data_IF_250018519574
#
_entry.id   IF_250018519574
#
_cell.length_a   1.000
_cell.length_b   1.000
_cell.length_c   1.000
_cell.angle_alpha   90.00
_cell.angle_beta   90.00
_cell.angle_gamma   90.00
#
_symmetry.space_group_name_H-M   'P 1'
#
loop_
_entity.id
_entity.type
_entity.pdbx_description
1 polymer ?
#
# COMPACT_ATOMS: atom_id res chain seq x y z
N UNK A 1 2.13 -28.31 -15.44
CA UNK A 1 0.99 -27.42 -14.98
C UNK A 1 1.67 -25.99 -16.31
N UNK A 2 1.12 -25.66 -17.24
CA UNK A 2 1.79 -24.74 -17.99
C UNK A 2 1.10 -23.39 -17.69
N UNK A 3 1.93 -22.68 -17.66
CA UNK A 3 1.84 -21.40 -16.76
C UNK A 3 1.38 -20.26 -18.35
N UNK A 4 0.09 -20.01 -18.80
CA UNK A 4 -0.72 -19.48 -19.55
C UNK A 4 -0.51 -18.13 -18.97
N UNK A 5 -0.04 -16.92 -20.47
CA UNK A 5 -0.49 -15.35 -19.60
C UNK A 5 -1.67 -15.26 -19.74
N UNK A 6 -2.27 -15.06 -18.61
CA UNK A 6 -3.31 -14.07 -18.39
C UNK A 6 -3.85 -12.98 -19.51
N UNK A 7 -4.40 -12.92 -20.60
CA UNK A 7 -5.10 -12.46 -21.60
C UNK A 7 -5.68 -10.89 -21.53
N UNK A 8 -6.03 -10.73 -20.59
CA UNK A 8 -7.15 -9.73 -19.89
C UNK A 8 -6.84 -9.85 -18.43
N UNK A 9 -6.36 -8.45 -17.22
CA UNK A 9 -6.44 -8.20 -15.99
C UNK A 9 -8.31 -7.71 -16.12
N UNK A 10 -8.34 -8.76 -14.83
CA UNK A 10 -9.75 -8.55 -13.83
C UNK A 10 -10.13 -7.06 -13.91
N UNK A 11 -11.35 -6.62 -13.97
CA UNK A 11 -11.46 -5.32 -13.19
C UNK A 11 -11.36 -5.52 -11.94
N UNK A 12 -12.21 -6.44 -11.17
CA UNK A 12 -12.65 -6.72 -10.17
C UNK A 12 -10.62 -7.16 -9.28
N UNK A 13 -9.60 -7.84 -10.17
CA UNK A 13 -8.47 -8.01 -9.79
C UNK A 13 -7.68 -6.37 -9.28
N UNK A 14 -7.93 -5.60 -9.98
CA UNK A 14 -7.57 -4.13 -10.24
C UNK A 14 -7.87 -3.39 -8.98
N UNK A 15 -9.00 -3.71 -8.19
CA UNK A 15 -9.27 -2.33 -7.59
C UNK A 15 -9.48 -3.48 -5.97
N UNK A 16 -9.61 -4.94 -6.05
CA UNK A 16 -9.37 -5.90 -4.88
C UNK A 16 -7.91 -5.87 -4.21
N UNK A 17 -7.11 -6.23 -5.64
CA UNK A 17 -5.61 -5.87 -5.00
C UNK A 17 -5.29 -5.17 -4.02
N UNK A 18 -5.68 -3.80 -4.20
CA UNK A 18 -4.83 -2.98 -3.52
C UNK A 18 -5.48 -2.73 -2.35
N UNK A 19 -6.95 -3.24 -2.14
CA UNK A 19 -7.91 -3.21 -0.80
C UNK A 19 -7.08 -4.44 0.11
N UNK A 20 -7.14 -5.40 -0.61
CA UNK A 20 -6.68 -6.55 0.18
C UNK A 20 -5.13 -6.30 0.73
N UNK A 21 -4.08 -4.99 0.07
CA UNK A 21 -3.07 -4.96 0.56
C UNK A 21 -2.47 -4.24 2.12
N UNK A 22 -4.00 -3.07 1.72
CA UNK A 22 -4.37 -2.21 3.01
C UNK A 22 -5.08 -2.98 3.95
N UNK A 23 -5.63 -3.56 3.66
CA UNK A 23 -6.15 -4.62 4.94
C UNK A 23 -5.47 -5.77 5.44
N UNK A 24 -4.73 -6.06 4.83
CA UNK A 24 -3.46 -7.43 5.15
C UNK A 24 -2.09 -6.53 5.93
N UNK A 25 -2.24 -5.59 5.32
CA UNK A 25 -0.56 -4.49 6.64
C UNK A 25 -1.70 -4.36 7.48
N UNK A 26 -2.81 -3.45 7.64
CA UNK A 26 -3.59 -3.63 8.80
C UNK A 26 -3.74 -4.63 10.03
N UNK A 27 -4.06 -5.91 9.36
CA UNK A 27 -4.19 -7.51 10.03
C UNK A 27 -2.66 -7.59 10.97
N UNK A 28 -1.82 -7.70 9.84
CA UNK A 28 -0.46 -7.39 10.72
C UNK A 28 0.36 -6.31 11.34
N UNK A 29 -0.14 -5.54 11.30
CA UNK A 29 0.68 -4.56 12.26
C UNK A 29 -0.36 -4.32 13.51
N UNK A 30 -1.95 -4.80 13.29
CA UNK A 30 -2.81 -5.27 14.56
C UNK A 30 -2.11 -6.44 15.53
N UNK A 31 -1.65 -7.54 14.77
CA UNK A 31 -0.77 -8.37 15.65
C UNK A 31 0.36 -8.33 16.10
N UNK A 32 1.24 -7.33 15.45
CA UNK A 32 2.52 -6.62 16.24
C UNK A 32 1.81 -5.73 17.44
N UNK A 33 0.93 -5.23 17.35
CA UNK A 33 0.14 -4.60 18.47
C UNK A 33 -0.06 -5.15 19.64
N UNK A 34 -0.93 -6.59 18.78
CA UNK A 34 -1.05 -7.01 20.17
C UNK A 34 0.10 -7.87 20.62
N UNK A 35 1.24 -8.16 19.86
CA UNK A 35 2.22 -8.99 20.93
C UNK A 35 2.90 -8.03 21.24
N UNK A 36 3.06 -6.68 21.33
CA UNK A 36 3.80 -5.45 21.88
C UNK A 36 2.29 -5.14 23.39
N UNK A 37 1.69 -6.05 23.48
CA UNK A 37 0.63 -5.79 24.60
C UNK A 37 -0.22 -4.56 24.75
N UNK A 38 -0.38 -3.67 23.39
CA UNK A 38 -1.22 -2.64 23.61
C UNK A 38 -2.40 -2.85 22.91
N UNK A 39 -3.07 -1.76 23.05
CA UNK A 39 -4.71 -1.92 22.76
C UNK A 39 -4.68 -1.37 21.25
N UNK A 40 -5.22 -2.15 20.66
CA UNK A 40 -5.11 -2.28 18.90
C UNK A 40 -5.81 -1.40 18.54
N UNK A 41 -7.09 -1.46 18.88
CA UNK A 41 -8.26 -0.14 18.38
C UNK A 41 -7.57 0.94 18.78
N UNK A 42 -7.03 1.10 20.17
CA UNK A 42 -6.63 2.39 20.39
C UNK A 42 -5.45 2.95 19.43
N UNK A 43 -4.94 1.85 19.39
CA UNK A 43 -3.51 2.22 18.37
C UNK A 43 -3.69 2.61 17.21
N UNK A 44 -4.76 2.02 16.24
CA UNK A 44 -5.29 2.45 15.22
C UNK A 44 -5.87 3.98 15.28
N UNK A 45 -6.83 4.18 16.43
CA UNK A 45 -7.34 5.73 16.58
C UNK A 45 -6.25 6.74 16.66
N UNK A 46 -4.99 6.27 17.29
CA UNK A 46 -3.74 7.27 17.53
C UNK A 46 -3.16 7.09 16.64
N UNK A 47 -3.02 6.50 15.30
CA UNK A 47 -2.40 6.01 14.04
C UNK A 47 -3.06 6.93 13.02
N UNK A 48 -4.32 7.00 12.99
CA UNK A 48 -4.84 7.70 12.22
C UNK A 48 -5.06 9.11 12.29
N UNK A 49 -5.34 9.68 14.12
CA UNK A 49 -4.92 10.95 14.62
C UNK A 49 -3.69 11.52 14.19
N UNK A 50 -2.41 10.49 14.26
CA UNK A 50 -1.56 10.84 14.34
C UNK A 50 -0.81 11.24 12.69
N UNK A 51 -1.47 10.82 11.70
CA UNK A 51 -1.59 10.62 9.97
C UNK A 51 -2.63 12.06 9.56
N UNK A 52 -3.66 12.23 10.25
CA UNK A 52 -4.62 13.12 9.47
C UNK A 52 -5.26 14.17 10.78
N UNK A 53 -4.50 14.23 12.07
CA UNK A 53 -5.59 15.52 12.99
C UNK A 53 -4.94 16.87 13.00
N UNK A 54 -4.12 16.91 11.92
CA UNK A 54 -3.80 17.99 11.87
C UNK A 54 -2.92 18.30 10.75
N UNK A 55 -2.88 19.72 10.40
CA UNK A 55 -2.04 20.07 8.47
C UNK A 55 -0.77 19.93 8.81
N UNK A 56 0.19 20.02 10.13
CA UNK A 56 1.66 19.04 9.99
C UNK A 56 1.23 17.71 9.81
N UNK A 57 0.73 16.69 10.57
CA UNK A 57 0.49 15.62 10.61
C UNK A 57 0.06 14.89 8.93
N UNK A 58 -1.08 15.48 8.42
CA UNK A 58 -1.14 15.53 7.05
C UNK A 58 -0.24 15.70 6.21
N UNK A 59 0.93 16.83 6.44
CA UNK A 59 1.82 16.78 5.17
C UNK A 59 3.02 16.27 5.87
N UNK A 60 3.43 15.63 6.46
CA UNK A 60 4.67 14.71 7.15
C UNK A 60 3.89 13.46 6.03
N UNK A 61 2.73 13.24 6.82
CA UNK A 61 2.35 11.79 5.91
C UNK A 61 2.26 11.77 3.81
N UNK A 62 2.02 13.18 3.74
CA UNK A 62 1.76 13.21 2.29
C UNK A 62 3.54 13.36 1.59
N UNK A 63 4.18 13.99 1.97
CA UNK A 63 6.09 14.22 2.21
C UNK A 63 6.88 12.72 2.24
N UNK A 64 6.15 11.87 3.19
CA UNK A 64 6.87 10.18 3.26
C UNK A 64 5.94 9.55 2.14
N UNK A 65 4.61 9.74 1.71
CA UNK A 65 3.91 8.68 1.05
C UNK A 65 3.76 8.89 -0.97
N UNK A 66 3.96 10.34 -0.93
CA UNK A 66 4.49 10.87 -2.50
C UNK A 66 5.37 10.26 -3.03
N UNK A 67 6.80 10.28 -2.70
CA UNK A 67 8.14 9.72 -3.80
C UNK A 67 7.74 8.05 -3.59
N UNK A 68 6.82 7.25 -2.26
CA UNK A 68 6.32 5.74 -2.90
C UNK A 68 5.56 6.04 -3.91
N UNK A 69 4.33 6.76 -3.69
CA UNK A 69 3.74 6.80 -4.98
C UNK A 69 4.49 6.70 -6.64
N UNK A 70 5.18 7.80 -6.34
CA UNK A 70 5.88 8.29 -8.13
C UNK A 70 6.53 7.10 -8.17
N UNK A 71 7.16 6.07 -7.15
CA UNK A 71 8.17 5.57 -7.59
C UNK A 71 7.69 4.18 -7.98
N UNK A 72 6.24 3.67 -7.82
CA UNK A 72 5.05 3.19 -7.80
C UNK A 72 4.73 3.42 -9.52
N UNK A 73 4.70 4.56 -9.38
CA UNK A 73 4.15 5.24 -10.98
C UNK A 73 4.97 5.01 -12.11
N UNK A 74 6.33 5.63 -11.48
CA UNK A 74 7.37 4.80 -12.34
C UNK A 74 7.76 3.63 -12.63
N UNK A 75 7.38 2.26 -12.03
CA UNK A 75 7.80 1.36 -12.10
C UNK A 75 6.50 0.66 -13.29
N UNK A 76 4.91 1.41 -12.93
CA UNK A 76 4.28 1.31 -13.60
C UNK A 76 4.13 1.36 -15.85
N UNK A 77 4.86 2.54 -15.66
CA UNK A 77 4.77 3.29 -16.65
C UNK A 77 5.94 2.91 -17.31
N UNK A 78 7.54 2.27 -16.89
CA UNK A 78 8.16 1.53 -17.60
C UNK A 78 7.79 0.23 -17.90
N UNK A 79 6.71 -0.65 -17.18
CA UNK A 79 6.48 -2.15 -17.62
C UNK A 79 5.01 -1.98 -18.88
N UNK A 80 4.47 -0.96 -18.97
CA UNK A 80 3.93 -0.50 -19.52
C UNK A 80 4.25 -0.38 -21.33
N UNK A 81 5.46 0.51 -21.17
CA UNK A 81 6.60 0.91 -21.79
C UNK A 81 6.86 -0.50 -22.62
N UNK A 82 7.15 -1.48 -22.02
CA UNK A 82 7.58 -3.15 -22.17
C UNK A 82 9.30 -2.96 -22.35
N UNK A 83 9.38 -1.71 -20.97
CA UNK A 83 11.06 -1.68 -20.78
C UNK A 83 11.50 -2.61 -19.76
N UNK A 84 11.41 -3.92 -20.19
CA UNK A 84 11.61 -4.94 -19.36
C UNK A 84 13.40 -5.18 -18.85
N UNK A 85 14.16 -4.90 -19.83
CA UNK A 85 15.63 -4.19 -19.82
C UNK A 85 16.32 -3.38 -20.52
N UNK A 86 16.63 -2.55 -19.25
CA UNK A 86 17.71 -1.68 -19.75
C UNK A 86 19.12 -1.92 -19.18
N UNK A 87 19.12 -2.81 -19.88
CA UNK A 87 20.99 -3.59 -19.88
C UNK A 87 20.87 -4.47 -19.01
#
# INVERSE_FOLDING_TARGET
>A
MRLEKRPQVSHAALLLAPVAAVLFTLAVSGLLVLWAGAPVGRTYVLLAQGAFGSVFALTETLTRAVPLILTGLAAAVAFRAHLYNIG
#
